data_IF_429342889288
#
_entry.id   IF_429342889288
#
_cell.length_a   1.000
_cell.length_b   1.000
_cell.length_c   1.000
_cell.angle_alpha   90.00
_cell.angle_beta   90.00
_cell.angle_gamma   90.00
#
_symmetry.space_group_name_H-M   'P 1'
#
loop_
_entity.id
_entity.type
_entity.pdbx_description
1 polymer ?
#
# COMPACT_ATOMS: atom_id res chain seq x y z
N UNK A 1 13.23 0.13 41.76
CA UNK A 1 11.99 -0.20 41.88
C UNK A 1 11.27 0.58 40.15
N UNK A 2 11.50 1.76 40.29
CA UNK A 2 10.75 2.24 38.63
C UNK A 2 11.30 2.01 37.36
N UNK A 3 12.72 1.56 37.26
CA UNK A 3 13.17 0.70 36.13
C UNK A 3 12.53 -0.98 35.94
N UNK A 4 12.23 -1.54 37.05
CA UNK A 4 11.61 -2.57 36.99
C UNK A 4 10.01 -2.28 36.89
N UNK A 5 9.54 -1.49 36.69
CA UNK A 5 7.88 -1.24 36.92
C UNK A 5 7.86 -0.77 35.40
N UNK A 6 8.37 0.07 34.70
CA UNK A 6 8.93 0.30 33.22
C UNK A 6 9.20 -0.13 32.57
N UNK A 7 9.92 -1.53 32.73
CA UNK A 7 10.62 -2.80 31.98
C UNK A 7 9.24 -3.80 31.95
N UNK A 8 8.33 -3.98 33.32
CA UNK A 8 7.50 -5.04 33.20
C UNK A 8 6.27 -4.14 32.34
N UNK A 9 5.69 -2.95 32.32
CA UNK A 9 4.82 -2.21 31.53
C UNK A 9 5.55 -2.70 30.07
N UNK A 10 6.73 -2.32 29.69
CA UNK A 10 6.74 -2.05 28.64
C UNK A 10 6.93 -4.14 27.99
N UNK A 11 7.11 -4.82 28.64
CA UNK A 11 6.65 -6.54 28.13
C UNK A 11 5.02 -7.00 28.18
N UNK A 12 4.20 -5.88 29.12
CA UNK A 12 3.51 -6.48 29.26
C UNK A 12 2.36 -6.15 28.28
N UNK A 13 3.09 -4.44 27.80
CA UNK A 13 2.55 -4.05 26.14
C UNK A 13 2.77 -4.69 25.10
N UNK A 14 4.13 -5.25 24.88
CA UNK A 14 4.65 -6.10 24.12
C UNK A 14 3.88 -7.27 24.11
N UNK A 15 3.62 -7.90 24.93
CA UNK A 15 2.55 -9.00 25.13
C UNK A 15 1.42 -8.87 24.26
N UNK A 16 0.06 -8.05 25.17
CA UNK A 16 -0.80 -7.35 24.67
C UNK A 16 -0.98 -7.43 23.16
N UNK A 17 0.33 -6.54 23.15
CA UNK A 17 -0.25 -6.15 21.47
C UNK A 17 0.39 -6.83 20.62
N UNK A 18 1.17 -8.06 20.98
CA UNK A 18 1.55 -9.32 20.25
C UNK A 18 0.64 -10.28 20.43
N UNK A 19 -0.37 -10.69 21.06
CA UNK A 19 -1.27 -10.96 21.56
C UNK A 19 -2.86 -10.84 20.20
N UNK A 20 -2.71 -9.92 20.49
CA UNK A 20 -3.65 -8.83 19.58
C UNK A 20 -3.93 -9.17 18.01
N UNK A 21 -2.33 -8.98 17.76
CA UNK A 21 -1.81 -9.04 16.06
C UNK A 21 -2.08 -10.12 15.89
N UNK A 22 -1.58 -11.40 16.23
CA UNK A 22 -1.76 -13.00 16.28
C UNK A 22 -3.27 -13.14 16.28
N UNK A 23 -4.02 -13.36 17.20
CA UNK A 23 -5.67 -13.35 17.39
C UNK A 23 -6.26 -12.73 16.42
N UNK A 24 -5.96 -11.74 15.52
CA UNK A 24 -6.62 -10.55 14.16
C UNK A 24 -5.97 -11.62 13.61
N UNK A 25 -4.77 -11.80 13.05
CA UNK A 25 -4.04 -12.40 11.89
C UNK A 25 -5.04 -13.78 11.71
N UNK A 26 -4.94 -14.67 12.74
CA UNK A 26 -6.05 -15.91 13.25
C UNK A 26 -6.73 -15.68 12.43
N UNK A 27 -8.27 -14.33 12.96
CA UNK A 27 -9.16 -14.47 12.52
C UNK A 27 -9.45 -13.97 11.20
N UNK A 28 -8.64 -13.45 10.51
CA UNK A 28 -8.21 -13.25 9.17
C UNK A 28 -8.63 -14.44 8.67
N UNK A 29 -7.29 -15.23 8.91
CA UNK A 29 -6.99 -16.58 7.86
C UNK A 29 -8.18 -17.36 7.96
N UNK A 30 -8.62 -17.55 9.32
CA UNK A 30 -9.59 -18.67 9.54
C UNK A 30 -10.84 -18.40 8.94
N UNK A 31 -11.34 -16.98 9.61
CA UNK A 31 -13.01 -16.80 8.04
C UNK A 31 -12.68 -16.47 6.89
N UNK A 32 -11.16 -16.28 5.75
CA UNK A 32 -11.20 -16.67 4.54
C UNK A 32 -11.11 -18.28 4.81
N UNK A 33 -10.29 -18.56 5.24
CA UNK A 33 -10.48 -20.64 4.78
C UNK A 33 -11.96 -21.34 4.83
N UNK A 34 -12.90 -20.53 6.47
CA UNK A 34 -14.31 -20.83 6.76
C UNK A 34 -15.12 -20.57 5.09
N UNK A 35 -14.73 -19.33 4.80
CA UNK A 35 -15.21 -18.31 3.59
C UNK A 35 -15.38 -19.74 2.26
N UNK A 36 -14.06 -20.19 1.96
CA UNK A 36 -13.60 -20.56 0.96
C UNK A 36 -14.40 -21.86 0.76
N UNK A 37 -13.64 -22.80 2.21
CA UNK A 37 -14.80 -24.42 2.43
C UNK A 37 -15.96 -23.81 2.01
N UNK A 38 -17.17 -22.87 2.70
CA UNK A 38 -18.35 -23.08 2.80
C UNK A 38 -18.80 -22.55 1.35
N UNK A 39 -17.92 -22.19 0.37
CA UNK A 39 -18.25 -22.14 -0.92
C UNK A 39 -17.93 -23.23 -1.88
N UNK A 40 -17.40 -23.55 -1.70
CA UNK A 40 -16.68 -25.16 -1.81
C UNK A 40 -17.82 -26.02 -1.64
N UNK A 41 -18.41 -26.36 -0.29
CA UNK A 41 -19.26 -26.87 0.07
C UNK A 41 -20.48 -26.98 -0.61
N UNK A 42 -20.98 -25.30 -0.65
CA UNK A 42 -22.09 -24.94 -2.08
C UNK A 42 -22.10 -25.03 -3.18
N UNK A 43 -21.21 -25.10 -3.56
CA UNK A 43 -21.13 -25.52 -5.32
C UNK A 43 -20.56 -26.95 -5.19
N UNK A 44 -20.34 -27.78 -4.32
CA UNK A 44 -20.38 -29.63 -4.40
C UNK A 44 -21.84 -29.91 -4.05
N UNK A 45 -22.64 -29.15 -2.94
CA UNK A 45 -23.79 -29.22 -2.83
C UNK A 45 -24.94 -28.96 -3.68
N UNK A 46 -24.98 -27.78 -4.78
CA UNK A 46 -25.84 -27.43 -5.30
C UNK A 46 -25.39 -26.95 -6.88
N UNK A 47 -24.50 -27.74 -6.96
CA UNK A 47 -24.21 -28.37 -8.27
C UNK A 47 -25.58 -28.80 -9.74
N UNK A 48 -26.03 -27.77 -10.29
CA UNK A 48 -26.65 -28.37 -10.63
C UNK A 48 -25.98 -29.40 -12.16
N UNK A 49 -26.68 -30.34 -12.19
CA UNK A 49 -26.93 -31.04 -13.36
C UNK A 49 -27.62 -30.62 -14.85
N UNK A 50 -27.18 -29.44 -15.13
CA UNK A 50 -28.12 -29.20 -16.57
C UNK A 50 -26.95 -28.49 -17.26
N UNK A 51 -26.63 -29.70 -18.68
CA UNK A 51 -26.41 -29.51 -19.73
C UNK A 51 -27.98 -28.46 -20.32
N UNK A 52 -27.96 -27.50 -20.12
CA UNK A 52 -29.21 -26.43 -21.08
C UNK A 52 -28.37 -25.26 -21.37
N UNK A 53 -27.93 -25.01 -22.22
CA UNK A 53 -27.70 -23.91 -23.12
C UNK A 53 -28.85 -23.07 -23.18
N UNK A 54 -28.80 -21.78 -22.25
CA UNK A 54 -29.88 -21.24 -22.30
C UNK A 54 -28.75 -19.90 -23.31
N UNK A 55 -28.98 -19.58 -24.32
CA UNK A 55 -28.93 -17.93 -24.91
C UNK A 55 -29.22 -17.50 -24.20
N UNK A 56 -28.85 -16.47 -23.44
CA UNK A 56 -29.37 -14.98 -22.52
C UNK A 56 -28.97 -14.26 -23.83
N UNK A 57 -30.12 -14.05 -24.80
CA UNK A 57 -29.90 -12.27 -25.34
C UNK A 57 -29.99 -11.23 -24.59
N UNK A 58 -28.85 -10.84 -25.02
CA UNK A 58 -28.55 -9.13 -24.49
C UNK A 58 -29.80 -8.46 -24.51
N UNK A 59 -30.52 -8.22 -24.71
CA UNK A 59 -31.02 -6.88 -25.28
C UNK A 59 -30.13 -5.43 -24.72
N UNK A 60 -29.79 -5.57 -26.03
CA UNK A 60 -28.86 -3.99 -25.89
C UNK A 60 -30.24 -3.06 -26.03
N UNK A 61 -29.99 -2.17 -24.90
CA UNK A 61 -30.70 -0.54 -24.72
C UNK A 61 -29.90 0.21 -25.23
N UNK A 62 -29.68 0.59 -26.15
CA UNK A 62 -28.69 1.74 -27.18
C UNK A 62 -28.62 2.81 -26.21
N UNK A 63 -27.50 3.00 -25.05
CA UNK A 63 -27.03 4.17 -24.81
C UNK A 63 -25.67 4.17 -25.65
N UNK A 64 -25.07 4.81 -26.40
CA UNK A 64 -23.72 5.75 -26.51
C UNK A 64 -22.92 4.53 -25.96
N UNK A 65 -22.49 3.67 -26.92
CA UNK A 65 -21.37 2.72 -26.62
C UNK A 65 -19.77 3.29 -26.87
N UNK A 66 -19.20 4.65 -26.26
CA UNK A 66 -17.95 4.58 -26.15
C UNK A 66 -17.43 3.38 -25.81
N UNK A 67 -16.73 2.43 -26.39
CA UNK A 67 -16.26 1.09 -26.05
C UNK A 67 -15.51 0.70 -24.93
N UNK A 68 -16.34 0.32 -23.48
CA UNK A 68 -15.47 -0.41 -22.74
C UNK A 68 -13.68 -0.65 -22.75
N UNK A 69 -13.50 -1.02 -23.53
CA UNK A 69 -11.79 -0.90 -24.06
C UNK A 69 -10.99 0.47 -24.10
N UNK A 70 -11.66 1.55 -24.21
CA UNK A 70 -11.07 2.54 -24.39
C UNK A 70 -10.45 3.51 -22.82
N UNK A 71 -11.13 2.56 -21.97
CA UNK A 71 -11.30 3.17 -20.35
C UNK A 71 -10.15 3.15 -19.84
N UNK A 72 -9.16 3.89 -19.58
CA UNK A 72 -8.02 3.80 -18.42
C UNK A 72 -8.42 3.31 -17.46
N UNK A 73 -7.69 1.71 -17.54
CA UNK A 73 -7.79 0.97 -15.98
C UNK A 73 -7.07 1.73 -14.75
N UNK A 74 -7.80 1.36 -13.54
CA UNK A 74 -7.81 1.80 -12.24
C UNK A 74 -7.25 0.79 -11.56
N UNK A 75 -6.37 1.06 -10.98
CA UNK A 75 -4.85 -0.07 -10.36
C UNK A 75 -4.60 0.11 -8.94
N UNK A 76 -5.50 -0.67 -7.89
CA UNK A 76 -5.39 -0.46 -6.78
C UNK A 76 -4.55 -0.96 -6.27
N UNK A 77 -3.65 -0.51 -5.38
CA UNK A 77 -2.23 -1.02 -4.59
C UNK A 77 -2.28 -0.98 -2.88
N UNK A 78 -2.09 -2.56 -2.86
CA UNK A 78 -2.48 -2.25 -1.05
C UNK A 78 -1.21 -1.90 -0.67
N UNK A 79 -0.93 -1.40 0.67
CA UNK A 79 0.33 -1.42 1.64
C UNK A 79 1.12 -2.51 2.41
N UNK A 80 1.36 -2.28 3.68
CA UNK A 80 2.09 -3.73 4.43
C UNK A 80 1.19 -4.57 4.72
N UNK A 81 1.17 -5.96 4.68
CA UNK A 81 0.40 -6.91 5.25
C UNK A 81 -0.62 -7.03 3.90
N UNK A 82 -0.70 -6.55 3.07
CA UNK A 82 -1.79 -6.57 1.79
C UNK A 82 -1.49 -7.75 0.45
N UNK A 83 -2.78 -7.84 0.15
CA UNK A 83 -2.88 -8.93 -0.73
C UNK A 83 -3.56 -8.41 -1.97
N UNK A 84 -3.30 -9.29 -2.94
CA UNK A 84 -3.97 -8.73 -4.50
C UNK A 84 -5.31 -9.82 -4.60
N UNK A 85 -5.94 -9.62 -5.48
CA UNK A 85 -7.32 -10.26 -6.45
C UNK A 85 -7.20 -11.82 -6.15
N UNK A 86 -7.74 -12.47 -5.50
CA UNK A 86 -7.76 -14.32 -5.56
C UNK A 86 -6.68 -14.58 -4.78
N UNK A 87 -5.94 -13.76 -3.27
CA UNK A 87 -5.28 -14.18 -2.17
C UNK A 87 -6.66 -14.36 -1.11
N UNK A 88 -6.18 -15.09 -0.04
CA UNK A 88 -6.87 -15.55 1.03
C UNK A 88 -8.09 -15.36 0.44
N UNK A 89 -8.26 -17.02 -0.36
CA UNK A 89 -9.48 -16.94 -0.76
C UNK A 89 -10.41 -16.20 -1.23
N UNK A 90 -11.88 -15.99 -1.29
CA UNK A 90 -12.49 -14.66 -1.49
C UNK A 90 -12.49 -13.48 -0.72
N UNK A 91 -11.47 -13.15 0.22
CA UNK A 91 -11.50 -12.10 0.90
C UNK A 91 -10.92 -10.79 0.10
N UNK A 92 -11.63 -9.74 0.21
CA UNK A 92 -10.84 -8.75 -0.77
C UNK A 92 -10.15 -7.57 0.09
N UNK A 93 -9.24 -7.38 0.04
CA UNK A 93 -8.46 -6.26 0.82
C UNK A 93 -8.79 -5.19 0.78
N UNK A 94 -9.46 -4.54 -0.71
CA UNK A 94 -9.99 -3.57 -1.01
C UNK A 94 -11.95 -3.42 -0.78
N UNK A 95 -11.78 -4.41 -0.09
CA UNK A 95 -13.74 -4.56 0.26
C UNK A 95 -14.31 -4.92 -0.64
N UNK A 96 -13.82 -4.97 -1.54
CA UNK A 96 -14.94 -5.35 -3.51
C UNK A 96 -15.25 -4.39 -3.80
N UNK A 97 -14.46 -2.69 -3.25
CA UNK A 97 -14.55 -1.80 -4.02
C UNK A 97 -13.84 -1.82 -5.82
N UNK A 98 -12.84 -3.24 -5.91
CA UNK A 98 -12.69 -3.37 -7.19
C UNK A 98 -13.56 -3.92 -8.16
N UNK A 99 -14.56 -4.46 -8.03
CA UNK A 99 -16.09 -5.31 -8.47
C UNK A 99 -16.84 -3.46 -8.98
N UNK A 100 -16.96 -2.77 -7.90
CA UNK A 100 -17.74 -1.49 -8.76
C UNK A 100 -17.91 -0.71 -9.90
N UNK A 101 -16.57 -1.11 -10.69
CA UNK A 101 -16.23 -0.57 -11.45
C UNK A 101 -15.81 -1.27 -12.72
N UNK A 102 -15.45 -1.49 -13.85
CA UNK A 102 -15.10 -2.46 -15.17
C UNK A 102 -13.66 -1.49 -15.00
N UNK A 103 -12.72 -2.35 -15.49
CA UNK A 103 -11.57 -2.73 -15.70
C UNK A 103 -10.93 -2.15 -14.20
N UNK A 104 -10.74 -2.72 -13.07
CA UNK A 104 -10.08 -2.19 -11.99
C UNK A 104 -9.25 -3.64 -11.70
N UNK A 105 -8.06 -3.59 -11.65
CA UNK A 105 -6.63 -4.08 -11.42
C UNK A 105 -6.73 -4.09 -10.29
N UNK A 106 -6.41 -5.45 -9.50
CA UNK A 106 -6.42 -5.38 -8.06
C UNK A 106 -4.69 -6.48 -7.72
N UNK A 107 -3.29 -5.90 -8.25
CA UNK A 107 -2.17 -6.21 -8.30
C UNK A 107 -1.83 -7.09 -6.78
N UNK A 108 -0.95 -8.52 -6.84
CA UNK A 108 -0.25 -9.47 -5.65
C UNK A 108 1.05 -9.10 -5.55
N UNK A 109 1.11 -7.84 -5.07
CA UNK A 109 2.79 -7.77 -4.68
C UNK A 109 3.29 -8.28 -3.36
N UNK A 110 4.72 -8.24 -3.15
CA UNK A 110 4.63 -8.56 -1.81
C UNK A 110 4.65 -7.75 -0.88
N UNK A 111 3.80 -8.22 0.50
CA UNK A 111 3.56 -7.62 1.43
C UNK A 111 4.00 -7.14 2.51
N UNK A 112 5.69 -7.24 2.30
CA UNK A 112 6.53 -6.42 3.16
C UNK A 112 7.86 -6.52 2.28
N UNK A 113 8.05 -6.75 1.38
CA UNK A 113 9.18 -6.42 0.05
C UNK A 113 9.36 -5.01 0.42
N UNK A 114 10.49 -4.16 -0.07
CA UNK A 114 11.02 -2.57 0.03
C UNK A 114 10.11 -2.08 -1.18
N UNK A 115 9.56 -1.06 -0.88
CA UNK A 115 8.77 -0.22 -2.10
C UNK A 115 9.44 0.22 -3.37
N UNK A 116 10.54 -0.06 -3.23
CA UNK A 116 11.29 -0.46 -4.79
C UNK A 116 11.33 -1.63 -5.15
N UNK A 117 11.37 -2.68 -4.47
CA UNK A 117 10.79 -4.12 -5.29
C UNK A 117 10.14 -4.18 -5.53
N UNK A 118 8.65 -3.78 -4.72
CA UNK A 118 7.33 -3.41 -5.56
C UNK A 118 6.84 -2.37 -6.11
N UNK A 119 7.61 -1.54 -6.71
CA UNK A 119 7.29 -0.66 -7.59
C UNK A 119 7.89 -1.72 -8.94
N UNK A 120 9.03 -2.45 -9.14
CA UNK A 120 9.30 -3.54 -10.48
C UNK A 120 8.48 -4.03 -10.22
N UNK A 121 8.00 -4.85 -9.46
CA UNK A 121 6.67 -5.73 -9.33
C UNK A 121 6.04 -5.36 -9.89
N UNK A 122 5.16 -4.28 -9.61
CA UNK A 122 4.09 -3.55 -9.97
C UNK A 122 4.16 -3.46 -11.18
N UNK A 123 5.35 -2.69 -12.16
CA UNK A 123 5.58 -2.56 -13.47
C UNK A 123 5.66 -3.75 -14.60
N UNK A 124 6.28 -4.84 -13.81
CA UNK A 124 6.11 -6.09 -14.87
C UNK A 124 4.77 -7.05 -14.43
N UNK A 125 3.89 -6.67 -13.20
CA UNK A 125 2.56 -7.51 -13.55
C UNK A 125 1.83 -6.80 -14.51
N UNK A 126 2.24 -5.30 -14.52
CA UNK A 126 1.49 -4.54 -15.45
C UNK A 126 1.79 -4.69 -17.01
N UNK A 127 2.73 -4.89 -17.35
CA UNK A 127 3.61 -5.06 -18.88
C UNK A 127 3.84 -6.38 -19.03
N UNK A 128 3.70 -7.37 -18.31
CA UNK A 128 3.74 -8.57 -18.38
C UNK A 128 5.95 -8.73 -18.32
N UNK A 129 6.32 -10.52 -18.20
CA UNK A 129 7.67 -10.33 -18.35
C UNK A 129 8.21 -10.79 -16.72
N UNK A 130 9.54 -11.10 -16.84
CA UNK A 130 10.31 -11.38 -15.28
C UNK A 130 10.67 -10.32 -15.07
N UNK A 131 10.03 -10.04 -13.93
CA UNK A 131 10.60 -9.06 -13.00
C UNK A 131 12.13 -9.29 -12.79
N UNK A 132 12.47 -7.89 -12.87
CA UNK A 132 13.68 -7.53 -13.05
C UNK A 132 14.00 -6.64 -11.69
N UNK A 133 14.94 -6.49 -10.88
CA UNK A 133 15.00 -6.01 -9.43
C UNK A 133 16.35 -4.56 -10.24
N UNK A 134 17.03 -5.09 -11.07
CA UNK A 134 18.20 -4.40 -11.36
C UNK A 134 19.80 -5.07 -10.30
N UNK A 135 20.80 -5.18 -11.08
CA UNK A 135 21.73 -5.76 -11.15
C UNK A 135 22.54 -5.15 -10.02
N UNK A 136 22.56 -3.54 -9.70
CA UNK A 136 23.36 -3.31 -8.52
C UNK A 136 22.38 -2.68 -7.76
N UNK A 137 20.96 -2.91 -7.29
CA UNK A 137 20.23 -2.45 -6.19
C UNK A 137 20.55 -4.52 -5.67
N UNK A 138 20.20 -5.66 -6.23
CA UNK A 138 20.32 -7.05 -5.96
C UNK A 138 21.52 -7.14 -5.33
N UNK A 139 23.08 -6.78 -6.01
CA UNK A 139 23.91 -7.11 -5.40
C UNK A 139 24.25 -6.24 -4.05
N UNK A 140 23.85 -5.23 -3.84
CA UNK A 140 23.43 -4.32 -2.72
C UNK A 140 23.04 -4.68 -1.31
N UNK A 141 21.73 -5.45 -2.03
CA UNK A 141 20.83 -6.27 -0.69
C UNK A 141 20.79 -7.33 -0.38
N UNK A 142 21.68 -8.03 -1.61
CA UNK A 142 21.84 -9.30 -1.23
C UNK A 142 20.83 -10.58 -1.72
N UNK A 143 20.30 -10.29 -2.68
CA UNK A 143 19.09 -11.34 -3.28
C UNK A 143 19.25 -11.19 -4.69
N UNK A 144 18.66 -11.75 -5.64
CA UNK A 144 18.48 -12.57 -6.96
C UNK A 144 17.47 -11.38 -8.03
N UNK A 145 18.79 -11.01 -8.78
CA UNK A 145 18.32 -10.41 -9.45
C UNK A 145 17.11 -10.15 -10.40
N UNK A 146 16.34 -11.53 -10.74
CA UNK A 146 15.09 -11.88 -11.58
C UNK A 146 14.40 -12.47 -10.15
N UNK A 147 13.44 -12.00 -10.31
CA UNK A 147 11.98 -12.63 -9.51
C UNK A 147 11.14 -13.36 -10.57
N UNK A 148 9.82 -13.68 -10.06
CA UNK A 148 8.27 -14.09 -11.04
C UNK A 148 8.37 -13.82 -11.83
N UNK A 149 7.84 -14.88 -13.02
CA UNK A 149 7.03 -14.44 -13.98
C UNK A 149 6.31 -14.18 -14.57
N UNK A 150 5.99 -13.16 -14.85
CA UNK A 150 4.24 -12.58 -15.64
C UNK A 150 4.11 -12.84 -17.25
N UNK A 151 3.82 -14.00 -16.87
CA UNK A 151 3.92 -14.34 -18.81
C UNK A 151 2.75 -13.35 -19.45
N UNK A 152 1.33 -13.40 -19.25
CA UNK A 152 0.75 -12.19 -19.82
C UNK A 152 0.47 -11.06 -18.88
N UNK A 153 1.06 -9.44 -18.99
CA UNK A 153 0.76 -8.78 -18.27
C UNK A 153 -0.32 -8.17 -18.33
N UNK A 154 -1.24 -7.82 -17.33
CA UNK A 154 -2.64 -7.64 -16.80
C UNK A 154 -2.72 -6.04 -17.82
N UNK A 155 -1.98 -5.50 -18.71
CA UNK A 155 -2.11 -4.31 -19.32
C UNK A 155 -0.64 -4.32 -20.31
N UNK A 156 -0.57 -4.91 -21.11
CA UNK A 156 0.35 -4.69 -22.02
C UNK A 156 0.82 -3.57 -22.72
N UNK A 157 -0.14 -2.76 -23.26
CA UNK A 157 -0.27 -1.80 -24.33
C UNK A 157 0.03 -0.51 -23.65
N UNK A 158 0.06 -0.89 -22.09
CA UNK A 158 0.24 0.76 -21.09
C UNK A 158 1.31 1.30 -21.76
N UNK A 159 1.08 2.41 -22.05
CA UNK A 159 2.05 3.68 -22.65
C UNK A 159 1.82 5.12 -22.49
N UNK A 160 2.40 6.01 -23.00
CA UNK A 160 1.71 7.67 -22.63
C UNK A 160 0.03 7.58 -23.53
N UNK A 161 -0.08 6.57 -24.28
CA UNK A 161 -1.53 7.08 -25.43
C UNK A 161 -2.67 5.95 -24.34
N UNK A 162 -1.93 5.13 -23.60
CA UNK A 162 -2.99 3.70 -22.92
C UNK A 162 -2.03 4.11 -21.29
N UNK A 163 -2.66 5.64 -20.80
CA UNK A 163 -2.55 5.50 -19.39
C UNK A 163 -3.16 5.01 -17.72
N UNK A 164 -2.41 5.10 -16.97
CA UNK A 164 -3.31 4.27 -15.91
C UNK A 164 -3.36 5.32 -14.54
N UNK A 165 -4.67 4.67 -14.36
CA UNK A 165 -5.14 5.85 -12.62
C UNK A 165 -4.89 4.85 -12.06
N UNK A 166 -3.93 5.06 -10.63
CA UNK A 166 -3.17 4.59 -9.06
C UNK A 166 -4.01 4.94 -8.06
N UNK A 167 -4.73 3.80 -7.48
CA UNK A 167 -5.16 4.11 -6.11
C UNK A 167 -4.14 3.09 -4.91
N UNK A 168 -3.60 4.20 -4.39
CA UNK A 168 -2.80 3.39 -3.30
C UNK A 168 -2.95 3.77 -1.78
N UNK A 169 -3.30 2.53 -1.36
CA UNK A 169 -3.73 2.33 0.43
C UNK A 169 -2.32 2.32 1.04
N UNK A 170 -1.89 3.20 2.18
CA UNK A 170 -0.85 3.05 2.82
C UNK A 170 0.30 3.43 2.25
N UNK A 171 1.48 2.50 2.24
CA UNK A 171 2.75 2.13 1.81
C UNK A 171 2.54 1.72 0.25
N UNK A 172 1.12 1.41 -0.05
CA UNK A 172 0.94 1.45 -1.65
C UNK A 172 0.90 2.77 -2.48
N UNK A 173 0.79 3.91 -1.52
CA UNK A 173 0.85 5.36 -2.12
C UNK A 173 2.21 5.41 -2.42
N UNK A 174 3.48 5.01 -1.56
CA UNK A 174 4.84 5.31 -2.28
C UNK A 174 5.46 4.58 -2.83
N UNK A 175 4.85 3.30 -3.45
CA UNK A 175 5.44 2.78 -4.49
C UNK A 175 4.93 3.07 -5.73
N UNK A 176 3.27 3.52 -5.85
CA UNK A 176 3.23 4.50 -7.09
C UNK A 176 3.85 5.26 -7.36
N UNK A 177 4.27 6.18 -6.61
CA UNK A 177 5.03 7.30 -6.66
C UNK A 177 6.78 6.94 -7.18
N UNK A 178 7.16 5.95 -6.49
CA UNK A 178 8.57 5.32 -6.98
C UNK A 178 8.48 4.90 -8.47
N UNK A 179 7.42 4.07 -8.73
CA UNK A 179 7.10 3.42 -10.11
C UNK A 179 7.09 4.57 -10.65
N UNK A 180 6.41 5.91 -10.78
CA UNK A 180 6.30 6.72 -11.33
C UNK A 180 7.82 7.47 -11.72
N UNK A 181 8.05 7.70 -10.64
CA UNK A 181 9.64 7.98 -10.83
C UNK A 181 10.18 7.32 -11.34
N UNK A 182 10.51 5.79 -11.31
CA UNK A 182 11.20 5.43 -12.22
C UNK A 182 10.78 4.86 -13.50
N UNK A 183 9.86 5.16 -13.96
CA UNK A 183 9.44 5.46 -15.64
C UNK A 183 9.90 6.49 -16.26
N UNK A 184 9.73 7.86 -15.20
CA UNK A 184 10.58 8.90 -15.75
C UNK A 184 12.24 8.74 -16.32
N UNK A 185 12.74 7.85 -14.79
CA UNK A 185 14.27 7.69 -15.08
C UNK A 185 14.93 7.22 -16.13
N UNK A 186 13.36 6.11 -16.81
CA UNK A 186 13.44 4.82 -17.94
C UNK A 186 14.61 3.82 -17.13
N UNK A 187 14.16 3.19 -15.95
CA UNK A 187 14.64 2.42 -15.10
C UNK A 187 14.48 0.95 -15.33
N UNK A 188 14.03 0.76 -16.54
CA UNK A 188 13.39 -0.71 -16.90
C UNK A 188 13.75 -1.29 -18.29
N UNK A 189 14.97 -2.28 -18.42
CA UNK A 189 16.21 -2.40 -19.37
C UNK A 189 15.05 -3.14 -20.51
N UNK A 190 15.30 -2.50 -21.60
CA UNK A 190 14.35 -2.72 -22.68
C UNK A 190 12.75 -1.93 -23.11
N UNK A 191 12.78 -0.94 -21.82
CA UNK A 191 11.56 0.07 -22.00
C UNK A 191 11.81 1.60 -22.06
N UNK A 192 12.62 1.54 -22.96
CA UNK A 192 13.41 3.24 -22.34
C UNK A 192 12.82 4.06 -23.51
N UNK A 193 11.61 3.90 -23.85
CA UNK A 193 10.35 5.00 -24.25
C UNK A 193 9.61 5.24 -23.11
N UNK A 194 10.04 4.88 -21.74
CA UNK A 194 8.66 4.77 -20.73
C UNK A 194 9.25 6.32 -20.49
N UNK A 195 7.88 6.93 -19.67
CA UNK A 195 7.79 8.23 -18.78
C UNK A 195 6.74 8.47 -18.03
N UNK A 196 6.96 9.01 -17.28
CA UNK A 196 6.19 9.86 -16.06
C UNK A 196 4.58 10.22 -16.46
N UNK A 197 4.19 10.43 -17.88
CA UNK A 197 2.95 10.94 -18.46
C UNK A 197 2.20 9.57 -19.09
N UNK A 198 2.72 7.93 -18.83
CA UNK A 198 2.27 6.74 -18.30
C UNK A 198 1.25 6.95 -17.43
N UNK A 199 1.35 7.58 -16.28
CA UNK A 199 0.51 7.81 -15.18
C UNK A 199 -0.30 8.86 -15.82
N UNK A 200 -1.65 8.78 -15.56
CA UNK A 200 -2.44 9.63 -15.66
C UNK A 200 -3.20 10.54 -14.03
N UNK A 201 -3.20 9.59 -13.16
CA UNK A 201 -3.46 10.18 -11.54
C UNK A 201 -2.90 8.97 -10.73
N UNK A 202 -2.76 10.03 -9.68
CA UNK A 202 -2.14 9.05 -8.13
C UNK A 202 -3.16 9.63 -7.14
N UNK A 203 -4.04 8.38 -6.73
CA UNK A 203 -4.82 8.65 -5.47
C UNK A 203 -4.38 7.75 -4.64
N UNK A 204 -4.34 8.90 -2.88
CA UNK A 204 -3.86 7.89 -1.93
C UNK A 204 -4.86 7.98 -0.55
N UNK A 205 -5.21 6.75 -0.21
CA UNK A 205 -5.80 6.43 0.96
C UNK A 205 -5.10 6.19 2.52
N UNK A 206 -5.35 7.09 2.84
CA UNK A 206 -4.16 6.87 4.38
C UNK A 206 -2.50 6.46 4.00
N UNK A 207 -1.81 7.61 2.63
CA UNK A 207 -0.76 7.76 2.57
C UNK A 207 0.62 7.44 3.51
N UNK A 208 1.59 6.65 3.43
CA UNK A 208 2.40 7.06 4.23
C UNK A 208 3.77 7.91 3.64
N UNK A 209 3.37 8.87 3.24
CA UNK A 209 4.40 9.87 2.49
C UNK A 209 5.88 10.56 2.95
N UNK A 210 5.61 10.88 4.26
CA UNK A 210 6.87 11.19 5.15
C UNK A 210 6.71 9.96 6.20
N UNK A 211 6.91 8.70 5.87
CA UNK A 211 6.88 7.80 6.93
C UNK A 211 6.00 7.56 8.01
N UNK A 212 6.18 6.98 9.11
CA UNK A 212 5.45 7.40 10.56
C UNK A 212 6.05 6.81 11.72
N UNK A 213 5.65 7.40 12.68
CA UNK A 213 6.52 7.29 14.03
C UNK A 213 5.79 5.92 14.70
N UNK A 214 4.79 5.05 14.37
CA UNK A 214 4.80 3.59 14.60
C UNK A 214 5.39 2.75 14.48
N UNK A 215 6.46 2.99 13.06
CA UNK A 215 7.67 2.08 12.72
C UNK A 215 8.84 1.88 14.17
N UNK A 216 8.85 2.97 14.99
CA UNK A 216 9.67 2.77 16.34
C UNK A 216 9.03 2.44 17.34
N UNK A 217 7.97 2.76 17.58
CA UNK A 217 6.97 2.34 18.68
C UNK A 217 6.65 0.66 18.49
N UNK A 218 6.74 -0.03 17.01
CA UNK A 218 7.01 -1.28 16.60
C UNK A 218 7.87 -1.97 17.06
N UNK A 219 9.08 -1.50 16.50
CA UNK A 219 10.19 -2.05 16.86
C UNK A 219 11.44 -1.16 16.22
N UNK A 220 11.42 -0.28 15.10
CA UNK A 220 12.58 0.63 14.42
C UNK A 220 13.49 1.43 15.22
N UNK A 221 14.80 1.13 15.35
CA UNK A 221 15.78 1.79 15.89
C UNK A 221 15.84 3.45 15.51
N UNK A 222 15.19 4.44 16.25
CA UNK A 222 15.67 5.75 16.14
C UNK A 222 17.03 6.22 15.34
N UNK A 223 18.03 5.59 15.65
CA UNK A 223 19.16 6.05 15.87
C UNK A 223 19.96 5.64 13.97
N UNK A 224 19.74 4.50 13.69
CA UNK A 224 20.19 4.24 12.23
C UNK A 224 18.81 4.13 11.21
N UNK A 225 17.28 4.17 11.64
CA UNK A 225 16.38 3.51 11.36
C UNK A 225 16.14 2.83 10.61
N UNK A 226 16.95 1.59 10.42
CA UNK A 226 17.65 0.59 9.52
C UNK A 226 17.29 -1.08 9.95
N UNK A 227 17.96 -0.88 11.92
CA UNK A 227 17.70 -1.95 12.29
C UNK A 227 16.51 -2.29 13.51
N UNK A 228 16.52 -3.10 13.67
CA UNK A 228 15.08 -3.61 14.79
C UNK A 228 15.63 -3.86 16.22
N UNK A 229 15.21 -3.28 17.21
CA UNK A 229 15.50 -3.20 18.64
C UNK A 229 15.45 -4.79 18.92
N UNK A 230 16.27 -5.33 19.72
CA UNK A 230 16.40 -6.73 20.43
C UNK A 230 14.95 -7.60 20.60
N UNK A 231 14.39 -6.64 21.47
CA UNK A 231 12.75 -7.42 21.90
C UNK A 231 11.57 -5.79 21.88
N UNK A 232 11.18 -6.40 20.70
CA UNK A 232 10.18 -5.65 20.23
C UNK A 232 9.25 -5.99 19.26
N UNK A 233 7.69 -5.44 18.94
CA UNK A 233 7.27 -6.29 18.24
C UNK A 233 7.51 -7.12 16.76
N UNK A 234 8.07 -6.05 16.16
CA UNK A 234 8.24 -5.88 14.67
C UNK A 234 9.39 -7.45 14.63
N UNK A 235 10.46 -7.42 15.86
CA UNK A 235 11.52 -8.85 16.45
C UNK A 235 10.35 -10.28 16.08
N UNK A 236 9.00 -10.23 16.83
CA UNK A 236 8.38 -11.59 16.55
C UNK A 236 7.95 -11.51 15.26
N UNK A 237 7.68 -10.41 14.47
CA UNK A 237 7.20 -10.47 12.82
C UNK A 237 8.36 -10.68 12.13
N UNK A 238 9.36 -10.73 12.23
CA UNK A 238 10.49 -10.63 11.87
C UNK A 238 10.89 -12.51 12.12
N UNK A 239 10.46 -13.03 13.12
CA UNK A 239 11.07 -14.53 13.45
C UNK A 239 9.88 -15.53 12.90
N UNK A 240 8.75 -14.30 12.72
CA UNK A 240 7.53 -15.62 12.40
C UNK A 240 7.24 -15.40 10.63
N UNK A 241 7.96 -14.74 10.31
CA UNK A 241 8.25 -14.12 8.61
C UNK A 241 9.52 -14.92 7.88
N UNK A 242 10.60 -15.15 8.84
CA UNK A 242 11.66 -15.57 8.30
C UNK A 242 11.29 -17.57 8.20
N UNK A 243 10.69 -17.78 9.51
CA UNK A 243 10.32 -19.03 9.81
C UNK A 243 9.13 -19.70 8.25
N UNK A 244 8.29 -18.61 8.44
CA UNK A 244 7.00 -19.10 7.20
C UNK A 244 8.08 -19.28 6.25
N UNK A 245 8.54 -18.28 5.72
CA UNK A 245 9.25 -18.12 4.15
C UNK A 245 10.22 -19.22 4.31
N UNK A 246 11.19 -19.88 5.09
CA UNK A 246 11.98 -21.23 5.17
C UNK A 246 11.18 -22.11 4.91
N UNK A 247 9.84 -22.30 5.68
CA UNK A 247 9.19 -23.51 5.76
C UNK A 247 8.86 -24.01 4.20
N UNK A 248 8.61 -22.75 3.33
CA UNK A 248 8.10 -22.72 1.54
C UNK A 248 6.91 -23.80 1.31
N UNK A 249 6.08 -23.83 2.08
CA UNK A 249 4.89 -24.65 2.00
C UNK A 249 4.21 -23.91 0.76
N UNK A 250 4.00 -24.64 -0.92
CA UNK A 250 3.78 -24.09 -1.96
C UNK A 250 2.02 -23.84 -1.41
N UNK A 251 1.31 -24.72 -0.70
CA UNK A 251 -0.18 -24.23 -0.70
C UNK A 251 -0.54 -22.96 0.02
N UNK A 252 0.61 -22.73 0.97
CA UNK A 252 0.36 -21.85 1.99
C UNK A 252 0.96 -20.18 1.36
N UNK A 253 1.77 -20.27 0.60
CA UNK A 253 2.36 -19.42 -0.38
C UNK A 253 1.46 -19.17 -1.52
N UNK A 254 0.52 -19.88 -1.96
CA UNK A 254 -0.35 -19.48 -3.09
C UNK A 254 -1.34 -18.64 -2.05
N UNK A 255 -1.72 -19.59 -1.10
CA UNK A 255 -3.13 -18.52 -0.38
C UNK A 255 -2.53 -17.04 0.06
N UNK A 256 -1.43 -16.61 0.23
CA UNK A 256 -0.73 -15.71 0.90
C UNK A 256 0.51 -16.08 1.00
N UNK A 257 1.59 -14.79 0.12
CA UNK A 257 2.88 -14.69 0.12
C UNK A 257 3.23 -13.40 0.64
N UNK A 258 4.52 -13.04 1.44
CA UNK A 258 5.17 -12.18 2.06
C UNK A 258 6.01 -11.44 0.70
N UNK A 259 6.30 -12.19 -0.19
CA UNK A 259 6.85 -11.71 -1.40
C UNK A 259 8.69 -11.70 -1.03
N UNK A 260 9.18 -13.05 -0.39
CA UNK A 260 10.96 -12.38 -0.32
C UNK A 260 11.39 -14.39 -1.03
N UNK A 261 10.33 -14.21 -2.19
CA UNK A 261 11.17 -15.46 -2.60
C UNK A 261 12.42 -15.39 -3.89
N UNK A 262 12.56 -14.07 -3.98
CA UNK A 262 13.95 -13.59 -4.66
C UNK A 262 15.12 -13.24 -3.37
N UNK A 263 14.84 -13.71 -2.41
CA UNK A 263 15.71 -13.97 -1.47
C UNK A 263 16.22 -15.31 -0.96
N UNK A 264 15.66 -16.07 -1.62
CA UNK A 264 15.84 -17.52 -1.54
C UNK A 264 16.12 -18.30 -0.14
N UNK A 265 14.72 -17.93 0.52
CA UNK A 265 15.24 -18.18 2.40
C UNK A 265 14.58 -19.58 2.39
N UNK A 266 13.78 -20.45 0.88
CA UNK A 266 13.41 -21.73 1.29
C UNK A 266 14.38 -22.71 1.83
N UNK A 267 14.29 -23.65 2.73
CA UNK A 267 14.96 -24.90 3.46
C UNK A 267 15.39 -25.82 2.27
N UNK A 268 14.89 -26.21 0.95
CA UNK A 268 15.23 -26.60 -0.10
C UNK A 268 16.53 -26.26 -0.82
N UNK A 269 16.43 -24.70 -0.46
CA UNK A 269 17.92 -23.87 -0.93
C UNK A 269 18.87 -24.00 -0.04
N UNK A 270 18.43 -23.41 1.51
CA UNK A 270 19.07 -22.84 2.38
C UNK A 270 19.54 -23.82 3.53
N UNK A 271 18.23 -24.62 3.47
CA UNK A 271 18.96 -25.78 4.91
C UNK A 271 18.71 -25.01 6.15
N UNK A 272 18.85 -25.81 7.68
CA UNK A 272 19.02 -25.49 8.74
C UNK A 272 19.94 -24.54 9.08
N UNK A 273 20.94 -24.54 8.40
CA UNK A 273 22.29 -23.77 8.67
C UNK A 273 21.78 -22.34 8.29
N UNK A 274 21.24 -22.22 7.25
CA UNK A 274 21.26 -20.74 6.47
C UNK A 274 19.82 -20.22 7.21
N UNK A 275 18.99 -21.13 7.80
CA UNK A 275 17.36 -20.80 9.08
C UNK A 275 18.56 -20.28 10.11
N UNK A 276 19.61 -20.15 10.55
CA UNK A 276 20.42 -19.81 11.57
C UNK A 276 20.72 -18.87 11.05
N UNK A 277 21.33 -18.78 9.99
CA UNK A 277 21.90 -17.28 9.48
C UNK A 277 20.93 -16.14 9.31
N UNK A 278 19.62 -16.72 8.83
CA UNK A 278 18.90 -15.68 8.67
C UNK A 278 18.41 -15.06 10.25
N UNK A 279 17.89 -16.14 11.02
CA UNK A 279 17.75 -15.55 12.24
C UNK A 279 18.89 -14.48 13.00
N UNK A 280 20.11 -14.87 13.08
CA UNK A 280 21.32 -14.39 13.80
C UNK A 280 21.50 -12.90 12.82
N UNK A 281 20.24 -12.19 11.62
CA UNK A 281 20.66 -11.07 10.54
C UNK A 281 22.00 -11.09 9.93
N UNK A 282 22.20 -12.51 9.48
CA UNK A 282 23.91 -12.21 8.64
C UNK A 282 23.39 -11.94 7.21
N UNK A 283 21.83 -12.58 6.88
CA UNK A 283 21.55 -12.74 5.15
C UNK A 283 20.02 -12.61 5.16
N UNK A 284 19.80 -11.94 4.46
CA UNK A 284 18.15 -12.28 3.81
C UNK A 284 17.87 -10.43 4.29
N UNK A 285 16.19 -10.29 4.06
CA UNK A 285 15.51 -9.14 3.85
C UNK A 285 16.18 -8.29 4.80
N UNK A 286 16.16 -8.55 6.08
CA UNK A 286 15.71 -7.60 7.27
C UNK A 286 17.50 -7.20 8.30
N UNK A 287 18.88 -7.87 7.13
CA UNK A 287 19.66 -8.04 7.19
C UNK A 287 20.65 -6.73 5.78
N UNK A 288 20.19 -7.03 5.06
CA UNK A 288 20.18 -5.38 4.39
C UNK A 288 19.23 -4.54 4.42
N UNK A 289 18.11 -4.49 5.31
CA UNK A 289 17.46 -3.57 5.00
C UNK A 289 16.46 -3.36 4.25
N UNK A 290 16.66 -4.17 3.11
CA UNK A 290 15.38 -4.27 2.01
C UNK A 290 13.51 -4.58 2.30
N UNK A 291 12.90 -4.47 2.92
CA UNK A 291 12.17 -5.21 3.12
C UNK A 291 11.37 -3.08 3.87
N UNK A 292 9.67 -3.50 3.90
CA UNK A 292 9.20 -2.26 3.98
C UNK A 292 9.33 -1.48 5.02
N UNK A 293 9.86 -1.52 6.13
CA UNK A 293 9.83 -0.92 7.41
C UNK A 293 10.98 0.33 7.61
N UNK A 294 12.31 -0.14 6.68
CA UNK A 294 13.19 0.78 7.06
C UNK A 294 12.41 2.05 6.20
N UNK A 295 11.62 1.79 4.85
CA UNK A 295 11.58 2.68 4.01
C UNK A 295 10.02 3.55 4.86
N UNK A 296 9.21 2.97 5.50
CA UNK A 296 8.19 4.04 6.25
C UNK A 296 8.64 4.26 7.62
N UNK A 297 10.09 4.70 8.11
CA UNK A 297 10.65 5.25 8.79
C UNK A 297 10.50 6.64 8.39
N UNK A 298 10.40 8.03 9.29
CA UNK A 298 10.53 8.99 8.76
C UNK A 298 11.65 9.29 8.03
N UNK A 299 12.97 9.21 8.40
CA UNK A 299 14.26 8.87 7.48
C UNK A 299 14.23 8.26 6.88
N UNK A 300 13.70 7.13 6.34
CA UNK A 300 13.89 6.74 5.19
C UNK A 300 12.96 7.21 4.09
N UNK A 301 11.48 7.55 4.55
CA UNK A 301 10.55 8.47 3.96
C UNK A 301 11.08 9.31 3.36
N UNK A 302 11.84 10.45 3.85
CA UNK A 302 12.69 11.26 3.91
C UNK A 302 13.63 11.48 2.54
N UNK A 303 14.78 10.12 2.76
CA UNK A 303 15.73 9.70 2.10
C UNK A 303 14.79 9.40 0.83
N UNK A 304 13.78 8.70 0.34
CA UNK A 304 13.16 8.35 -0.69
C UNK A 304 12.62 9.30 -1.12
N UNK A 305 11.56 10.60 -0.73
CA UNK A 305 11.21 11.81 -0.96
C UNK A 305 12.48 12.90 -1.98
N UNK A 306 13.83 12.62 -1.06
CA UNK A 306 14.49 13.42 -1.88
C UNK A 306 15.12 13.27 -3.47
N UNK A 307 14.84 12.01 -4.16
CA UNK A 307 14.68 11.60 -5.44
C UNK A 307 13.38 11.57 -6.09
N UNK A 308 12.45 12.16 -5.19
CA UNK A 308 10.56 11.65 -6.01
C UNK A 308 10.39 13.01 -6.23
N UNK A 309 10.00 13.08 -7.45
CA UNK A 309 8.90 14.38 -7.99
C UNK A 309 7.62 14.35 -8.18
N UNK A 310 6.90 15.67 -7.95
CA UNK A 310 5.59 15.98 -8.61
C UNK A 310 5.71 16.26 -9.89
N UNK A 311 4.94 15.38 -10.89
CA UNK A 311 4.98 15.50 -12.55
C UNK A 311 4.01 16.87 -12.91
N UNK A 312 3.85 17.43 -13.62
CA UNK A 312 3.26 18.74 -14.09
C UNK A 312 1.79 17.86 -14.85
N UNK A 313 1.83 16.88 -15.17
CA UNK A 313 1.22 16.21 -15.91
C UNK A 313 0.40 14.94 -15.68
N UNK A 314 0.13 14.86 -14.16
CA UNK A 314 -0.50 13.97 -13.14
C UNK A 314 -1.18 14.54 -12.07
N UNK A 315 -2.61 14.33 -12.07
CA UNK A 315 -3.47 14.12 -10.32
C UNK A 315 -2.92 13.30 -9.75
N UNK A 316 -2.89 14.65 -8.76
CA UNK A 316 -2.59 13.92 -7.24
C UNK A 316 -3.60 14.22 -6.04
N UNK A 317 -4.13 13.17 -5.43
CA UNK A 317 -4.61 13.33 -4.48
C UNK A 317 -4.66 12.79 -3.27
N UNK A 318 -5.18 12.82 -2.13
CA UNK A 318 -4.65 12.07 -1.09
C UNK A 318 -6.05 12.34 -0.10
N UNK A 319 -6.66 11.17 0.64
CA UNK A 319 -7.22 11.22 1.67
C UNK A 319 -6.68 10.61 3.08
N UNK A 320 -5.99 11.89 3.59
CA UNK A 320 -5.69 11.40 5.06
C UNK A 320 -6.47 11.26 6.09
N UNK A 321 -6.32 10.08 6.97
CA UNK A 321 -7.15 9.87 8.18
C UNK A 321 -7.09 10.49 9.34
N UNK A 322 -8.20 10.54 9.93
CA UNK A 322 -7.43 11.04 11.46
C UNK A 322 -8.52 10.23 12.27
N UNK A 323 -8.45 9.78 13.38
CA UNK A 323 -8.74 9.39 14.82
C UNK A 323 -8.59 10.09 15.85
N UNK A 324 -8.53 11.08 16.15
CA UNK A 324 -7.86 11.71 16.73
C UNK A 324 -8.50 13.00 17.37
N UNK A 325 -8.66 13.74 18.77
CA UNK A 325 -9.20 15.29 18.70
C UNK A 325 -8.35 15.75 20.22
N UNK A 326 -8.10 17.21 20.05
CA UNK A 326 -7.66 17.77 21.31
C UNK A 326 -8.54 18.18 21.93
N UNK A 327 -7.99 17.52 22.98
CA UNK A 327 -8.66 17.61 24.16
C UNK A 327 -7.58 18.67 25.62
N UNK A 328 -8.14 19.84 26.06
CA UNK A 328 -7.36 20.77 26.60
C UNK A 328 -5.93 21.05 26.36
N UNK A 329 -5.20 21.01 24.71
CA UNK A 329 -3.90 20.93 23.89
C UNK A 329 -3.33 19.82 24.47
N UNK A 330 -4.28 18.22 25.10
CA UNK A 330 -3.61 17.16 24.42
C UNK A 330 -4.30 16.41 23.68
N UNK A 331 -3.89 15.28 22.06
CA UNK A 331 -4.07 15.02 21.91
C UNK A 331 -4.73 13.39 22.09
N UNK A 332 -5.88 13.37 21.58
CA UNK A 332 -6.05 11.44 22.45
C UNK A 332 -7.43 11.03 21.66
N UNK A 333 -7.61 9.74 21.24
CA UNK A 333 -8.39 9.21 20.47
C UNK A 333 -9.44 10.01 20.09
N UNK A 334 -10.61 10.15 19.06
CA UNK A 334 -11.75 10.78 19.27
C UNK A 334 -12.70 9.81 19.41
N UNK A 335 -13.05 8.52 19.31
CA UNK A 335 -13.34 7.69 19.94
C UNK A 335 -13.01 5.76 20.41
N UNK A 336 -12.78 5.67 21.40
CA UNK A 336 -12.52 4.31 21.67
C UNK A 336 -13.19 2.89 20.84
N UNK A 337 -14.27 3.63 20.95
CA UNK A 337 -15.33 2.39 20.03
C UNK A 337 -15.06 2.14 18.12
N UNK A 338 -14.63 3.70 18.10
CA UNK A 338 -14.71 3.93 16.41
C UNK A 338 -13.35 3.45 16.03
N UNK A 339 -12.42 3.05 16.86
CA UNK A 339 -10.77 2.83 16.27
C UNK A 339 -10.93 1.13 16.74
N UNK A 340 -10.54 0.27 15.37
CA UNK A 340 -10.40 -0.88 15.56
C UNK A 340 -9.34 -1.43 16.39
N UNK A 341 -9.47 -2.68 17.38
CA UNK A 341 -9.11 -2.93 18.70
C UNK A 341 -7.45 -2.88 18.49
N UNK A 342 -6.87 -3.53 17.16
CA UNK A 342 -5.64 -3.42 16.87
C UNK A 342 -4.91 -1.99 16.87
N UNK A 343 -5.59 -1.27 16.26
CA UNK A 343 -4.87 0.13 16.38
C UNK A 343 -5.50 1.29 17.67
N UNK A 344 -5.68 0.86 18.63
CA UNK A 344 -6.47 1.03 19.44
C UNK A 344 -5.09 1.99 20.51
N UNK A 345 -4.40 1.04 21.01
CA UNK A 345 -3.14 1.01 21.83
C UNK A 345 -1.76 2.16 21.23
N UNK A 346 -1.95 1.82 19.49
CA UNK A 346 -1.04 2.21 18.85
C UNK A 346 -1.52 3.91 18.60
N UNK A 347 -2.67 4.09 18.96
CA UNK A 347 -3.05 5.65 18.20
C UNK A 347 -2.74 6.53 19.68
N UNK A 348 -3.19 5.80 20.97
CA UNK A 348 -2.88 6.45 21.94
C UNK A 348 -1.34 6.61 21.95
N UNK A 349 -0.52 5.74 21.67
CA UNK A 349 1.49 6.06 21.76
C UNK A 349 1.50 6.67 20.75
N UNK A 350 1.23 6.85 19.36
CA UNK A 350 1.50 7.57 18.54
C UNK A 350 1.05 9.52 18.49
N UNK A 351 0.35 9.52 19.27
CA UNK A 351 -0.42 11.05 19.91
C UNK A 351 0.73 11.50 21.07
N UNK A 352 1.04 10.49 21.64
CA UNK A 352 1.86 11.15 23.04
C UNK A 352 3.69 10.61 22.10
N UNK A 353 4.03 10.37 21.23
CA UNK A 353 5.16 10.54 20.94
C UNK A 353 6.14 11.41 20.95
N UNK A 354 7.35 10.62 21.41
CA UNK A 354 8.45 11.58 21.61
C UNK A 354 9.71 11.35 20.92
N UNK A 355 10.46 11.65 19.85
CA UNK A 355 11.66 11.64 19.62
C UNK A 355 12.43 11.58 20.51
N UNK A 356 13.41 10.74 20.74
CA UNK A 356 14.40 10.59 21.69
C UNK A 356 15.67 11.99 21.35
N UNK A 357 15.60 12.26 22.52
CA UNK A 357 16.65 13.41 22.71
C UNK A 357 17.96 13.27 22.54
N UNK A 358 19.11 12.07 22.48
CA UNK A 358 20.24 11.75 22.29
C UNK A 358 20.21 11.26 21.16
N UNK A 359 19.21 11.24 20.49
CA UNK A 359 19.16 11.06 18.55
C UNK A 359 19.22 12.40 18.07
N UNK A 360 19.57 12.37 17.02
CA UNK A 360 19.45 13.88 15.75
C UNK A 360 18.28 13.78 15.15
N UNK A 361 17.14 14.82 15.26
CA UNK A 361 15.95 14.93 14.63
C UNK A 361 16.00 14.29 13.59
N UNK A 362 14.70 13.66 13.04
CA UNK A 362 14.80 12.96 11.50
C UNK A 362 14.89 13.85 10.19
N UNK A 363 14.77 15.16 10.50
CA UNK A 363 15.09 16.66 9.49
C UNK A 363 14.95 17.54 9.93
N UNK A 364 15.49 18.23 9.64
CA UNK A 364 15.67 19.98 10.62
C UNK A 364 14.39 20.64 10.15
N UNK A 365 14.44 21.15 11.45
CA UNK A 365 12.81 21.30 11.89
C UNK A 365 11.56 20.37 12.92
N UNK A 366 12.19 18.98 12.81
CA UNK A 366 10.96 18.18 13.08
C UNK A 366 10.52 19.18 14.33
N UNK A 367 9.49 18.30 14.62
CA UNK A 367 8.60 18.46 15.65
C UNK A 367 7.60 17.50 16.67
N UNK A 368 7.82 16.90 17.61
CA UNK A 368 6.46 16.25 17.81
C UNK A 368 5.21 16.04 17.68
N UNK A 369 4.59 17.76 17.86
CA UNK A 369 3.16 18.43 18.42
C UNK A 369 2.63 18.13 16.89
N UNK A 370 3.80 17.87 15.75
CA UNK A 370 3.07 17.90 14.17
C UNK A 370 2.63 16.58 14.19
N UNK A 371 3.26 15.47 14.90
CA UNK A 371 3.05 14.09 14.45
C UNK A 371 2.14 13.31 15.52
N UNK A 372 1.60 14.13 16.32
CA UNK A 372 0.19 13.70 17.30
C UNK A 372 -0.85 13.37 16.39
N UNK A 373 -1.47 13.75 15.38
CA UNK A 373 -3.12 13.38 14.45
C UNK A 373 -2.45 12.28 14.02
N UNK A 374 -3.10 10.94 14.42
CA UNK A 374 -3.12 9.91 13.89
C UNK A 374 -4.34 9.28 13.59
N UNK A 375 -4.70 7.91 12.63
CA UNK A 375 -5.15 7.01 12.29
C UNK A 375 -5.02 5.26 12.92
N UNK A 376 -4.16 5.80 13.65
CA UNK A 376 -3.14 4.41 14.57
C UNK A 376 -2.45 3.44 13.43
N UNK A 377 -1.78 3.71 12.46
CA UNK A 377 -0.81 3.42 11.97
C UNK A 377 0.04 4.52 11.05
N UNK A 378 -0.43 5.17 10.68
CA UNK A 378 0.15 6.43 9.47
C UNK A 378 -0.33 7.77 10.86
N UNK A 379 1.00 8.83 10.87
CA UNK A 379 0.28 10.35 11.35
C UNK A 379 0.05 10.96 10.05
N UNK A 380 -1.36 11.84 10.72
CA UNK A 380 -2.37 12.77 9.28
C UNK A 380 -1.19 13.26 9.05
N UNK A 381 -0.35 14.16 9.46
CA UNK A 381 0.66 15.00 8.94
C UNK A 381 1.41 14.48 7.74
N UNK A 382 1.69 13.15 7.85
CA UNK A 382 2.81 12.29 6.76
C UNK A 382 1.56 11.71 5.15
N UNK A 383 0.34 11.96 5.53
CA UNK A 383 -0.73 11.17 4.81
C UNK A 383 -1.29 12.51 3.63
N UNK A 384 -1.04 14.03 4.29
CA UNK A 384 -1.53 14.94 3.45
C UNK A 384 -0.93 15.32 1.73
N UNK A 385 0.40 15.14 1.56
CA UNK A 385 1.41 14.86 0.25
C UNK A 385 2.92 15.00 0.95
N UNK A 386 3.66 14.79 0.01
CA UNK A 386 4.72 14.50 0.19
C UNK A 386 5.43 16.24 1.00
N UNK A 387 5.75 16.30 2.10
CA UNK A 387 6.06 16.94 2.96
C UNK A 387 7.67 17.70 2.92
N UNK A 388 8.53 16.30 3.00
CA UNK A 388 9.60 16.38 3.33
C UNK A 388 10.64 15.32 2.40
N UNK A 389 12.17 16.27 1.93
CA UNK A 389 12.88 16.93 2.44
C UNK A 389 12.17 18.72 2.11
N UNK A 390 11.71 18.46 1.11
CA UNK A 390 10.53 19.52 0.18
C UNK A 390 9.62 19.56 -0.38
N UNK A 391 8.88 20.44 0.64
CA UNK A 391 7.45 20.19 0.49
C UNK A 391 6.98 20.23 -1.17
N UNK A 392 5.84 19.32 -1.18
CA UNK A 392 5.12 19.08 -2.76
C UNK A 392 4.38 20.22 -3.22
N UNK A 393 4.00 20.90 -3.71
CA UNK A 393 2.99 21.62 -4.47
C UNK A 393 1.78 21.07 -3.54
N UNK A 394 0.68 21.80 -2.86
CA UNK A 394 -0.54 21.24 -2.39
C UNK A 394 -1.67 21.81 -2.37
N UNK A 395 -2.98 21.23 -2.03
CA UNK A 395 -3.87 22.11 -1.85
C UNK A 395 -4.33 22.08 -1.01
N UNK A 396 -5.10 21.84 0.20
CA UNK A 396 -6.39 21.67 0.90
C UNK A 396 -8.01 21.77 0.37
N UNK A 397 -8.44 20.49 0.17
CA UNK A 397 -10.05 20.81 -0.16
C UNK A 397 -11.17 20.59 0.76
N UNK A 398 -11.88 21.55 1.54
CA UNK A 398 -12.71 20.94 2.44
C UNK A 398 -13.97 20.93 1.89
N UNK A 399 -14.65 20.83 0.43
CA UNK A 399 -15.47 20.74 0.06
C UNK A 399 -15.29 20.12 -1.29
N UNK A 400 -15.84 19.05 -2.05
CA UNK A 400 -15.95 18.72 -3.48
C UNK A 400 -16.19 19.01 -4.38
N UNK A 401 -17.43 20.12 -4.76
CA UNK A 401 -17.33 21.10 -4.91
C UNK A 401 -16.44 22.33 -5.70
N UNK A 402 -15.04 22.58 -4.72
CA UNK A 402 -13.91 23.10 -5.48
C UNK A 402 -13.08 22.14 -6.26
N UNK A 403 -13.53 20.89 -6.48
CA UNK A 403 -12.88 20.22 -7.82
C UNK A 403 -13.51 20.28 -8.96
N UNK A 404 -14.30 21.51 -9.02
CA UNK A 404 -14.82 22.00 -10.72
C UNK A 404 -13.38 22.22 -11.94
N UNK A 405 -12.69 22.77 -10.91
CA UNK A 405 -11.27 23.18 -11.77
C UNK A 405 -9.67 22.91 -11.31
N UNK A 406 -9.25 21.74 -11.06
CA UNK A 406 -8.72 20.83 -11.12
C UNK A 406 -7.22 21.16 -11.90
N UNK A 407 -6.37 21.04 -11.51
CA UNK A 407 -5.24 21.15 -12.58
C UNK A 407 -4.04 20.07 -12.20
N UNK A 408 -3.31 19.53 -13.33
CA UNK A 408 -2.16 18.51 -12.90
C UNK A 408 -1.17 18.96 -12.22
N UNK A 409 -0.27 18.17 -11.46
CA UNK A 409 0.86 18.40 -10.73
C UNK A 409 0.54 19.57 -9.53
N UNK A 410 -0.39 19.22 -8.87
CA UNK A 410 -0.90 19.53 -7.50
C UNK A 410 -1.42 18.43 -6.66
N UNK A 411 -1.20 18.39 -5.13
CA UNK A 411 -1.40 17.58 -4.70
C UNK A 411 -2.94 17.86 -3.58
N UNK A 412 -3.66 17.39 -4.31
CA UNK A 412 -5.33 17.86 -3.60
C UNK A 412 -5.34 16.88 -2.19
N UNK A 413 -5.17 17.59 -1.45
CA UNK A 413 -5.78 16.49 0.20
C UNK A 413 -7.05 17.11 0.73
N UNK A 414 -7.06 15.94 1.70
CA UNK A 414 -8.51 16.04 2.39
C UNK A 414 -8.24 15.13 3.20
N UNK A 415 -9.04 16.05 4.93
CA UNK A 415 -9.06 14.89 5.84
C UNK A 415 -10.04 14.47 6.43
N UNK A 416 -10.01 12.94 6.22
CA UNK A 416 -11.35 11.88 6.22
C UNK A 416 -10.98 11.73 8.05
N UNK A 417 -12.42 11.29 9.06
CA UNK A 417 -12.17 10.88 10.22
C UNK A 417 -12.42 9.32 9.76
N UNK A 418 -11.29 8.81 9.96
CA UNK A 418 -11.35 7.05 10.54
C UNK A 418 -9.68 6.86 10.43
N UNK A 419 -10.44 5.31 11.03
CA UNK A 419 -8.59 4.57 11.49
C UNK A 419 -8.13 4.39 10.04
N UNK A 420 -6.96 3.87 10.65
CA UNK A 420 -6.19 3.04 9.12
C UNK A 420 -6.86 2.20 8.37
N UNK A 421 -8.05 1.03 8.61
CA UNK A 421 -8.18 0.21 8.27
C UNK A 421 -9.67 0.68 7.55
N UNK A 422 -10.63 1.79 8.05
CA UNK A 422 -11.72 1.74 7.34
C UNK A 422 -12.59 1.88 5.88
N UNK A 423 -11.08 2.42 5.28
CA UNK A 423 -11.30 2.14 4.27
C UNK A 423 -10.66 0.96 3.38
N UNK A 424 -10.56 -0.01 4.28
CA UNK A 424 -10.02 -1.81 3.55
C UNK A 424 -10.71 -2.69 4.52
N UNK A 425 -10.63 -3.94 3.78
CA UNK A 425 -11.15 -5.29 4.02
C UNK A 425 -12.59 -5.64 5.00
N UNK A 426 -13.17 -4.17 5.44
CA UNK A 426 -14.19 -4.57 6.02
C UNK A 426 -15.16 -3.79 5.83
N UNK A 427 -16.22 -3.37 4.79
CA UNK A 427 -16.95 -2.77 4.19
C UNK A 427 -18.12 -2.40 5.21
N UNK A 428 -18.83 -3.51 5.82
CA UNK A 428 -20.04 -2.65 6.48
C UNK A 428 -19.39 -2.24 7.79
N UNK A 429 -17.95 -2.13 7.86
CA UNK A 429 -17.75 -1.09 9.49
C UNK A 429 -17.74 0.64 8.58
N UNK A 430 -17.42 0.47 7.41
CA UNK A 430 -17.06 1.80 7.22
C UNK A 430 -18.73 2.17 6.48
N UNK A 431 -19.57 1.38 6.61
CA UNK A 431 -21.03 1.73 5.44
C UNK A 431 -20.71 2.36 4.30
N UNK A 432 -21.52 3.59 4.16
CA UNK A 432 -22.33 4.67 3.78
C UNK A 432 -20.87 5.26 3.03
N UNK A 433 -20.21 5.86 3.96
CA UNK A 433 -18.82 6.24 3.89
C UNK A 433 -17.68 5.48 2.88
N UNK A 434 -17.54 4.31 3.33
CA UNK A 434 -17.02 3.34 2.12
C UNK A 434 -17.29 3.53 0.80
N UNK A 435 -18.90 3.73 0.57
CA UNK A 435 -19.32 3.74 -0.65
C UNK A 435 -18.99 5.06 -1.69
N UNK A 436 -19.43 6.10 -0.71
CA UNK A 436 -19.23 7.10 -1.47
C UNK A 436 -17.75 7.67 -1.60
N UNK A 437 -16.73 7.17 -0.93
CA UNK A 437 -15.70 7.54 -0.95
C UNK A 437 -14.88 7.00 -2.14
N UNK A 438 -15.07 5.44 -2.76
CA UNK A 438 -14.65 4.99 -3.55
C UNK A 438 -15.45 4.98 -5.01
N UNK A 439 -16.58 5.82 -5.11
CA UNK A 439 -17.20 5.79 -6.22
C UNK A 439 -17.04 6.94 -6.42
N UNK A 440 -16.66 8.03 -5.68
CA UNK A 440 -16.51 9.78 -6.19
C UNK A 440 -14.71 9.54 -6.66
N UNK A 441 -13.97 8.39 -6.15
CA UNK A 441 -12.60 8.56 -6.90
C UNK A 441 -12.71 7.59 -7.68
N UNK A 442 -13.28 6.86 -8.35
CA UNK A 442 -13.53 6.11 -9.39
C UNK A 442 -14.10 7.04 -10.11
N UNK A 443 -15.37 7.76 -9.93
CA UNK A 443 -15.85 8.32 -11.61
C UNK A 443 -15.03 9.62 -11.51
N UNK A 444 -14.15 10.18 -10.29
CA UNK A 444 -13.26 11.81 -10.91
C UNK A 444 -12.16 10.70 -11.75
N UNK A 445 -11.80 9.59 -11.38
CA UNK A 445 -10.70 9.04 -12.32
C UNK A 445 -11.41 8.84 -14.06
N UNK A 446 -12.51 8.29 -14.26
CA UNK A 446 -13.31 8.11 -14.97
C UNK A 446 -13.39 9.43 -15.68
N UNK A 447 -13.78 10.81 -15.37
CA UNK A 447 -13.74 12.01 -16.09
C UNK A 447 -12.68 12.93 -16.52
N UNK A 448 -11.26 12.27 -15.38
CA UNK A 448 -10.51 12.70 -16.17
C UNK A 448 -9.96 12.38 -17.41
N UNK A 449 -10.55 11.35 -18.32
CA UNK A 449 -10.33 10.48 -19.44
C UNK A 449 -10.64 11.70 -20.56
N UNK A 450 -11.35 12.48 -20.27
CA UNK A 450 -12.09 13.42 -21.43
C UNK A 450 -11.27 14.76 -21.55
N UNK A 451 -10.12 15.07 -20.57
CA UNK A 451 -9.88 15.90 -20.72
C UNK A 451 -8.24 16.47 -21.31
N UNK A 452 -7.97 15.19 -22.05
CA UNK A 452 -6.39 14.61 -22.89
C UNK A 452 -6.79 15.04 -24.11
N UNK A 453 -8.21 14.29 -24.39
CA UNK A 453 -8.35 14.62 -26.25
C UNK A 453 -8.43 16.18 -26.43
N UNK A 454 -7.65 16.88 -27.46
CA UNK A 454 -7.63 18.48 -27.87
C UNK A 454 -8.80 18.57 -28.58
N UNK A 455 -9.63 19.01 -28.57
CA UNK A 455 -10.87 19.85 -29.11
C UNK A 455 -10.41 19.85 -30.68
N UNK A 456 -9.97 19.22 -31.48
CA UNK A 456 -9.30 19.38 -33.04
C UNK A 456 -10.85 20.66 -33.13
N UNK A 457 -10.59 21.60 -33.10
CA UNK A 457 -11.59 22.34 -33.93
C UNK A 457 -11.01 22.56 -35.55
N UNK A 458 -12.30 22.56 -36.16
CA UNK A 458 -12.11 22.69 -37.72
C UNK A 458 -11.63 23.84 -38.28
N UNK A 459 -10.43 23.31 -39.06
CA UNK A 459 -9.53 24.59 -39.81
C UNK A 459 -10.73 25.24 -40.64
N UNK A 460 -11.21 26.39 -40.21
CA UNK A 460 -12.05 27.55 -40.92
C UNK A 460 -11.55 27.77 -42.26
N UNK A 461 -11.18 27.18 -43.25
CA UNK A 461 -10.19 27.53 -44.77
C UNK A 461 -11.34 28.58 -45.38
N UNK A 462 -10.58 29.87 -44.72
CA UNK A 462 -11.20 31.45 -45.65
C UNK A 462 -11.03 31.14 -47.10
N UNK A 463 -11.81 30.99 -47.98
CA UNK A 463 -12.00 31.41 -49.51
C UNK A 463 -12.42 32.96 -49.56
#
# INVERSE_FOLDING_TARGET
MLRCWTAALQLTELFVSSLVHMLYGFYIFSSAVAGDLSQGLSDWLFKPNADFAVKREQRACSASRTSVEDLPPIVLVHGIFGFGKGRLGGLSYFAGAENKYERVLVPDLGSLTSIYDRARELFYYLKGGQVDYGEEHSKACGHSQFGRTYEQGNYPEWDEDHPIHFVGHSAGAQVVRVLQQMLADKAFKGYENTSENWVLSITSLSGAFNGTTRTYLDGMHPEDWKSLKPISLLQICRLGVIVYDWLDLAWLKEYYNFGFDHFNMSWKKKGISGLVDCLLGNVGPFASGDWILPDLTIQGSVELNSHLHTFPNTYYFSYATKRTRKIMGVTVPSSILGVHPLLLIRVLQMSQWRHPLDVAPPFKGYRDEDWQDNDGAINTISMTHPRFPVEHPSHFIQDDSQCQSLQPGIWYYKVVEGDHILFIINRERAGVEFDLMYDSIFERCRKHVFKRNPQMLPNEAQH
#
